data_IF_544109443083
#
_entry.id   IF_544109443083
#
_cell.length_a   1.000
_cell.length_b   1.000
_cell.length_c   1.000
_cell.angle_alpha   90.00
_cell.angle_beta   90.00
_cell.angle_gamma   90.00
#
_symmetry.space_group_name_H-M   'P 1'
#
loop_
_entity.id
_entity.type
_entity.pdbx_description
1 polymer ?
#
# COMPACT_ATOMS: atom_id res chain seq x y z
N UNK A 1 -5.87 7.15 7.77
CA UNK A 1 -4.20 7.01 7.41
C UNK A 1 -3.71 8.46 6.50
N UNK A 2 -3.23 9.53 7.97
CA UNK A 2 -2.74 10.62 6.96
C UNK A 2 -1.28 10.32 5.94
N UNK A 3 -1.56 9.90 5.23
CA UNK A 3 0.02 9.66 3.96
C UNK A 3 0.69 10.37 4.26
N UNK A 4 0.53 11.86 4.52
CA UNK A 4 2.01 12.79 4.83
C UNK A 4 2.75 12.68 5.93
N UNK A 5 2.24 11.77 7.21
CA UNK A 5 2.72 11.59 8.48
C UNK A 5 3.81 10.17 8.06
N UNK A 6 3.32 9.60 7.41
CA UNK A 6 4.93 8.03 6.98
C UNK A 6 5.51 8.45 6.19
N UNK A 7 5.35 10.16 5.10
CA UNK A 7 6.54 10.34 4.25
C UNK A 7 7.48 10.72 5.23
N UNK A 8 7.60 11.30 6.25
CA UNK A 8 8.50 11.68 7.29
C UNK A 8 8.92 10.28 7.64
N UNK A 9 9.00 9.73 7.72
CA UNK A 9 9.68 7.87 8.38
C UNK A 9 10.00 7.76 7.49
N UNK A 10 11.37 8.40 6.89
CA UNK A 10 12.25 8.31 5.74
C UNK A 10 13.50 7.02 5.62
N UNK A 11 13.59 6.43 7.12
CA UNK A 11 14.61 5.27 7.37
C UNK A 11 13.68 4.00 7.69
N UNK A 12 12.41 3.58 7.40
CA UNK A 12 11.52 2.85 7.46
C UNK A 12 12.02 1.63 6.83
N UNK A 13 12.08 0.36 6.85
CA UNK A 13 12.24 -0.29 5.75
C UNK A 13 11.54 -1.43 6.24
N UNK A 14 10.61 -1.38 6.65
CA UNK A 14 9.41 -2.45 7.24
C UNK A 14 8.16 -1.75 7.93
N UNK A 15 7.01 -1.67 7.40
CA UNK A 15 5.80 -1.13 8.16
C UNK A 15 5.03 -2.25 8.15
N UNK A 16 4.06 -2.36 9.04
CA UNK A 16 3.50 -3.32 9.55
C UNK A 16 2.25 -2.21 9.89
N UNK A 17 0.87 -2.71 8.95
CA UNK A 17 -0.41 -1.50 9.43
C UNK A 17 -1.49 -2.82 9.11
N UNK A 18 -1.50 -3.77 9.31
CA UNK A 18 -2.41 -4.94 9.51
C UNK A 18 -3.24 -4.39 10.71
N UNK A 19 -4.61 -5.24 10.20
CA UNK A 19 -5.50 -5.02 11.44
C UNK A 19 -6.12 -3.85 11.97
N UNK A 20 -5.59 -2.73 11.44
CA UNK A 20 -5.91 -1.17 12.03
C UNK A 20 -7.22 -0.56 11.55
N UNK A 21 -7.48 -1.51 11.30
CA UNK A 21 -9.61 -0.68 10.69
C UNK A 21 -9.58 0.55 9.79
N UNK A 22 -8.36 0.90 9.16
CA UNK A 22 -7.87 1.50 8.00
C UNK A 22 -8.89 1.58 6.80
N UNK A 23 -9.85 2.58 6.59
CA UNK A 23 -10.47 2.14 5.81
C UNK A 23 -10.39 3.61 5.16
N UNK A 24 -10.88 3.65 3.60
CA UNK A 24 -10.75 4.69 2.74
C UNK A 24 -9.74 4.75 1.28
N UNK A 25 -10.20 5.92 0.52
CA UNK A 25 -9.65 5.95 -0.37
C UNK A 25 -8.57 7.13 -0.51
N UNK A 26 -7.23 6.78 -0.52
CA UNK A 26 -6.03 7.95 -0.20
C UNK A 26 -6.55 8.76 -1.35
N UNK A 27 -5.60 10.29 -0.88
CA UNK A 27 -5.92 10.81 -2.04
C UNK A 27 -4.58 10.61 -2.91
N UNK A 28 -4.83 10.74 -4.25
CA UNK A 28 -3.77 10.18 -5.12
C UNK A 28 -2.34 11.57 -4.85
N UNK A 29 -2.71 12.64 -5.25
CA UNK A 29 -1.87 13.88 -5.04
C UNK A 29 -0.72 13.67 -3.87
N UNK A 30 -1.34 12.99 -2.18
CA UNK A 30 -1.13 12.64 -1.09
C UNK A 30 -0.30 11.41 -1.36
N UNK A 31 -0.09 10.68 -2.24
CA UNK A 31 0.46 9.56 -2.22
C UNK A 31 2.05 10.05 -3.12
N UNK A 32 1.82 10.75 -3.48
CA UNK A 32 3.56 11.46 -4.49
C UNK A 32 4.40 11.35 -3.08
N UNK A 33 3.76 11.49 -1.61
CA UNK A 33 5.10 12.01 -0.52
C UNK A 33 5.89 10.48 -0.45
N UNK A 34 4.90 9.77 -0.67
CA UNK A 34 5.85 8.34 -0.56
C UNK A 34 7.08 8.06 -0.83
N UNK A 35 7.10 8.69 -1.93
CA UNK A 35 8.49 8.20 -2.71
C UNK A 35 9.44 8.93 -1.77
N UNK A 36 9.44 9.36 -0.83
CA UNK A 36 10.73 10.06 0.15
C UNK A 36 10.89 8.56 1.14
N UNK A 37 9.80 7.10 0.84
CA UNK A 37 10.59 6.07 1.50
C UNK A 37 11.45 5.07 0.56
N UNK A 38 12.39 5.82 0.66
CA UNK A 38 13.58 5.49 -0.17
C UNK A 38 14.01 3.82 0.24
N UNK A 39 13.87 3.43 1.96
CA UNK A 39 14.25 2.36 1.85
C UNK A 39 13.60 1.28 2.80
N UNK A 40 11.71 1.34 2.22
CA UNK A 40 10.58 0.86 2.88
C UNK A 40 10.83 0.22 1.86
N UNK A 41 10.95 -1.56 2.26
CA UNK A 41 10.90 -2.89 1.44
C UNK A 41 9.52 -3.62 1.40
N UNK A 42 9.40 -3.77 3.09
CA UNK A 42 8.26 -4.41 3.14
C UNK A 42 6.66 -3.63 3.54
N UNK A 43 5.81 -3.91 3.14
CA UNK A 43 4.29 -3.17 4.12
C UNK A 43 3.72 -4.54 4.10
N UNK A 44 3.29 -4.39 5.43
CA UNK A 44 1.53 -5.30 5.53
C UNK A 44 0.36 -4.37 5.62
N UNK A 45 -0.56 -4.40 4.59
CA UNK A 45 -1.62 -3.75 4.72
C UNK A 45 -3.15 -5.27 5.40
N UNK A 46 -2.60 -6.22 5.20
CA UNK A 46 -3.61 -6.88 5.65
C UNK A 46 -4.82 -6.61 6.72
N UNK A 47 -5.82 -7.30 6.38
CA UNK A 47 -7.06 -6.99 7.21
C UNK A 47 -7.61 -5.92 7.58
N UNK A 48 -7.36 -4.82 6.57
CA UNK A 48 -8.07 -3.83 6.59
C UNK A 48 -8.94 -3.18 5.33
N UNK A 49 -9.66 -2.15 5.27
CA UNK A 49 -11.09 -1.81 4.25
C UNK A 49 -10.50 -1.39 2.95
N UNK A 50 -9.47 -1.13 1.95
CA UNK A 50 -8.94 -0.46 1.70
C UNK A 50 -9.63 -0.83 0.17
N UNK A 51 -9.72 0.01 -1.02
CA UNK A 51 -10.00 0.46 -1.96
C UNK A 51 -9.01 0.37 -3.43
N UNK A 52 -9.55 -0.06 -4.31
CA UNK A 52 -8.48 -0.10 -5.94
C UNK A 52 -7.21 0.59 -5.40
N UNK A 53 -7.91 2.16 -5.41
CA UNK A 53 -7.21 3.16 -5.32
C UNK A 53 -5.86 2.94 -4.56
N UNK A 54 -5.91 2.22 -3.30
CA UNK A 54 -4.38 2.47 -2.36
C UNK A 54 -3.08 1.47 -3.53
N UNK A 55 -3.95 1.21 -4.98
CA UNK A 55 -2.47 0.19 -5.28
C UNK A 55 -1.85 1.26 -5.99
N UNK A 56 -2.26 3.07 -6.41
CA UNK A 56 -1.93 4.23 -7.01
C UNK A 56 -0.88 4.39 -5.68
N UNK A 57 -1.01 4.34 -4.76
CA UNK A 57 0.00 5.22 -3.83
C UNK A 57 0.94 4.25 -3.59
N UNK A 58 1.15 2.55 -3.85
CA UNK A 58 2.03 1.78 -3.49
C UNK A 58 3.04 1.89 -4.65
N UNK A 59 2.68 2.25 -6.02
CA UNK A 59 3.68 3.04 -7.03
C UNK A 59 4.62 3.83 -6.59
N UNK A 60 3.79 4.50 -5.47
CA UNK A 60 4.65 5.50 -5.51
C UNK A 60 5.97 4.93 -4.50
N UNK A 61 6.21 4.18 -3.92
CA UNK A 61 7.05 3.67 -2.91
C UNK A 61 8.27 3.06 -4.06
N UNK A 62 9.75 3.46 -4.12
CA UNK A 62 10.54 3.21 -5.12
C UNK A 62 11.36 2.04 -4.69
N UNK A 63 11.28 1.38 -3.50
CA UNK A 63 12.31 -0.19 -3.29
C UNK A 63 11.05 -1.14 -2.35
N UNK A 64 9.84 -0.53 -2.53
CA UNK A 64 8.91 -1.86 -2.14
C UNK A 64 9.65 -3.44 -2.91
N UNK A 65 9.36 -4.62 -2.18
CA UNK A 65 9.82 -5.54 -2.73
C UNK A 65 8.61 -6.31 -1.98
N UNK A 66 7.66 -6.45 -0.95
CA UNK A 66 7.14 -7.30 0.25
C UNK A 66 6.27 -6.42 0.49
N UNK A 67 5.07 -6.67 -0.48
CA UNK A 67 3.56 -6.58 0.01
C UNK A 67 2.79 -7.45 0.28
N UNK A 68 1.61 -6.98 0.96
CA UNK A 68 0.25 -8.06 1.94
C UNK A 68 -0.55 -7.25 2.01
N UNK A 69 -1.72 -7.70 1.09
CA UNK A 69 -2.78 -7.37 0.96
C UNK A 69 -4.21 -8.20 1.13
N UNK A 70 -3.19 -9.35 2.08
CA UNK A 70 -4.29 -10.39 2.49
C UNK A 70 -5.96 -9.95 3.24
N UNK A 71 -7.43 -10.11 3.09
CA UNK A 71 -8.50 -9.77 3.91
C UNK A 71 -8.53 -8.24 3.22
N UNK A 72 -7.82 -7.19 2.63
CA UNK A 72 -7.98 -6.19 3.16
C UNK A 72 -8.74 -4.90 1.64
N UNK A 73 -9.16 -6.49 1.06
CA UNK A 73 -10.33 -5.73 -0.07
C UNK A 73 -11.85 -6.82 0.33
N UNK A 74 -12.64 -5.88 0.28
CA UNK A 74 -14.15 -6.66 0.07
C UNK A 74 -14.55 -6.68 -1.68
N UNK A 75 -13.77 -7.88 -1.86
CA UNK A 75 -14.42 -7.98 -3.22
C UNK A 75 -15.31 -8.03 -3.81
N UNK A 76 -16.33 -7.06 -3.70
CA UNK A 76 -17.60 -6.97 -4.77
C UNK A 76 -17.09 -7.65 -6.27
N UNK A 77 -17.90 -8.85 -6.19
CA UNK A 77 -17.60 -9.66 -7.70
C UNK A 77 -17.17 -9.43 -8.89
N UNK A 78 -15.39 -10.05 -8.91
CA UNK A 78 -14.61 -9.88 -10.25
C UNK A 78 -12.97 -9.68 -9.35
N UNK A 79 -12.30 -10.32 -9.52
CA UNK A 79 -10.94 -10.62 -9.11
C UNK A 79 -10.79 -10.39 -10.76
N UNK A 80 -10.08 -9.31 -10.92
CA UNK A 80 -9.23 -9.19 -12.58
C UNK A 80 -8.01 -9.60 -12.07
N UNK A 81 -7.69 -11.45 -12.57
CA UNK A 81 -6.53 -12.62 -11.80
C UNK A 81 -5.25 -11.74 -12.84
N UNK A 82 -5.73 -10.33 -13.68
CA UNK A 82 -4.32 -9.75 -13.81
C UNK A 82 -3.64 -8.74 -12.64
N UNK A 83 -3.80 -9.14 -11.42
CA UNK A 83 -3.51 -7.92 -10.01
C UNK A 83 -2.64 -8.55 -9.42
N UNK A 84 -2.75 -10.49 -9.76
CA UNK A 84 -1.72 -11.20 -8.85
C UNK A 84 -0.10 -11.18 -9.61
N UNK A 85 -0.15 -10.73 -10.82
CA UNK A 85 1.40 -10.62 -11.87
C UNK A 85 2.16 -9.40 -11.23
N UNK A 86 1.14 -8.34 -11.23
CA UNK A 86 2.39 -7.13 -10.49
C UNK A 86 3.15 -7.37 -9.41
N UNK A 87 3.08 -8.53 -8.84
CA UNK A 87 3.80 -8.87 -7.19
C UNK A 87 4.90 -9.41 -7.72
N UNK A 88 5.52 -10.06 -9.36
CA UNK A 88 6.48 -10.40 -9.64
C UNK A 88 7.82 -9.75 -10.21
N UNK A 89 7.07 -8.58 -10.14
CA UNK A 89 8.05 -7.55 -11.10
C UNK A 89 8.18 -5.92 -9.94
N UNK A 90 8.40 -5.81 -8.82
CA UNK A 90 8.63 -4.79 -7.89
C UNK A 90 10.19 -5.46 -7.28
#
# INVERSE_FOLDING_TARGET
MLIWELSHLTNLEELDLSETGLNGTPNIQDCKTLSRLKRLKSINLSDNNFNKSIISCLTALPSLKILDLTSSFSWGSSFPVQGMFILKEI
#
